data_IF_558223844472
#
_entry.id   IF_558223844472
#
_cell.length_a   1.000
_cell.length_b   1.000
_cell.length_c   1.000
_cell.angle_alpha   90.00
_cell.angle_beta   90.00
_cell.angle_gamma   90.00
#
_symmetry.space_group_name_H-M   'P 1'
#
loop_
_entity.id
_entity.type
_entity.pdbx_description
1 polymer ?
#
# COMPACT_ATOMS: atom_id res chain seq x y z
N UNK A 1 -35.84 73.80 -8.91
CA UNK A 1 -35.57 73.29 -7.56
C UNK A 1 -34.95 71.86 -8.88
N UNK A 2 -34.27 71.38 -8.63
CA UNK A 2 -34.04 69.97 -9.32
C UNK A 2 -33.11 69.38 -8.93
N UNK A 3 -33.43 67.70 -8.43
CA UNK A 3 -32.78 67.34 -7.41
C UNK A 3 -31.69 66.65 -8.14
N UNK A 4 -30.13 66.29 -7.94
CA UNK A 4 -29.20 65.55 -8.46
C UNK A 4 -29.70 63.95 -7.83
N UNK A 5 -30.10 62.95 -9.05
CA UNK A 5 -29.66 61.48 -8.31
C UNK A 5 -28.90 61.34 -8.67
N UNK A 6 -28.04 60.68 -7.80
CA UNK A 6 -27.06 59.82 -7.74
C UNK A 6 -27.44 58.85 -8.62
N UNK A 7 -26.71 58.13 -9.69
CA UNK A 7 -26.79 56.88 -10.55
C UNK A 7 -26.35 55.69 -9.72
N UNK A 8 -27.03 55.01 -9.67
CA UNK A 8 -26.60 53.42 -9.34
C UNK A 8 -25.22 52.51 -9.04
N UNK A 9 -24.95 53.04 -10.69
CA UNK A 9 -23.57 52.68 -11.00
C UNK A 9 -22.11 53.50 -10.04
N UNK A 10 -22.70 54.29 -9.45
CA UNK A 10 -21.66 55.24 -8.62
C UNK A 10 -21.63 54.28 -7.15
N UNK A 11 -22.52 53.67 -6.67
CA UNK A 11 -22.56 52.85 -5.54
C UNK A 11 -22.22 51.84 -5.55
N UNK A 12 -22.07 51.01 -6.76
CA UNK A 12 -21.40 49.87 -7.25
C UNK A 12 -20.10 49.82 -6.79
N UNK A 13 -19.44 51.32 -7.00
CA UNK A 13 -17.97 50.99 -6.95
C UNK A 13 -17.06 50.83 -5.45
N UNK A 14 -18.00 51.17 -4.65
CA UNK A 14 -17.81 50.80 -2.80
C UNK A 14 -18.31 49.32 -2.42
N UNK A 15 -18.68 48.52 -3.54
CA UNK A 15 -18.94 47.41 -2.97
C UNK A 15 -17.85 46.79 -1.91
N UNK A 16 -17.38 46.53 -0.78
CA UNK A 16 -16.67 45.49 -0.44
C UNK A 16 -15.92 44.11 -0.79
N UNK A 17 -15.31 43.99 -1.38
CA UNK A 17 -14.62 43.31 -2.08
C UNK A 17 -14.69 42.13 -0.51
N UNK A 18 -15.46 40.75 -0.83
CA UNK A 18 -14.92 39.90 0.26
C UNK A 18 -14.02 39.49 0.18
N UNK A 19 -13.57 39.60 1.65
CA UNK A 19 -12.51 39.01 2.65
C UNK A 19 -12.18 37.60 2.01
N UNK A 20 -11.05 37.32 0.86
CA UNK A 20 -10.73 36.00 0.43
C UNK A 20 -10.63 34.96 2.03
N UNK A 21 -11.66 33.84 2.16
CA UNK A 21 -11.71 33.13 2.89
C UNK A 21 -10.31 31.92 3.01
N UNK A 22 -9.74 32.29 4.62
CA UNK A 22 -8.73 31.31 4.67
C UNK A 22 -9.26 29.77 4.06
N UNK A 23 -9.13 29.00 3.76
CA UNK A 23 -9.13 27.69 3.37
C UNK A 23 -8.32 26.78 3.93
N UNK A 24 -8.71 26.64 5.27
CA UNK A 24 -7.69 25.26 5.82
C UNK A 24 -7.19 24.44 4.65
N UNK A 25 -5.89 24.39 4.37
CA UNK A 25 -5.30 23.17 4.07
C UNK A 25 -5.86 21.63 4.58
N UNK A 26 -6.40 21.14 3.83
CA UNK A 26 -6.78 19.61 3.87
C UNK A 26 -5.32 19.24 3.50
N UNK A 27 -4.31 18.40 4.60
CA UNK A 27 -3.31 17.57 4.34
C UNK A 27 -3.64 16.47 3.75
N UNK A 28 -3.71 16.29 2.55
CA UNK A 28 -3.34 15.07 1.59
C UNK A 28 -2.38 14.44 2.18
N UNK A 29 -2.19 12.99 2.55
CA UNK A 29 -1.06 12.21 2.16
C UNK A 29 -0.89 11.71 1.14
N UNK A 30 0.10 12.35 0.50
CA UNK A 30 0.08 11.80 -0.95
C UNK A 30 1.45 10.76 -0.69
N UNK A 31 1.11 9.79 0.57
CA UNK A 31 1.98 8.77 0.80
C UNK A 31 1.10 7.45 0.73
N UNK A 32 1.56 6.82 -0.70
CA UNK A 32 1.21 5.77 -0.89
C UNK A 32 -0.80 5.41 -1.36
N UNK A 33 -0.72 5.61 -2.25
CA UNK A 33 -2.06 4.79 -3.15
C UNK A 33 -2.12 3.33 -2.43
N UNK A 34 -3.11 3.20 -1.06
CA UNK A 34 -3.91 1.78 -1.09
C UNK A 34 -4.10 0.76 -1.82
N UNK A 35 -4.32 1.46 -3.30
CA UNK A 35 -5.03 0.83 -4.38
C UNK A 35 -3.98 0.26 -4.58
N UNK A 36 -2.74 -0.08 -4.20
CA UNK A 36 -1.75 -1.21 -5.14
C UNK A 36 -1.83 -2.08 -3.85
N UNK A 37 -2.43 -1.83 -2.85
CA UNK A 37 -2.15 -2.76 -1.67
C UNK A 37 -2.65 -4.38 -1.94
N UNK A 38 -3.69 -4.50 -2.69
CA UNK A 38 -4.26 -5.99 -3.36
C UNK A 38 -3.18 -6.52 -3.94
N UNK A 39 -2.60 -5.57 -5.39
CA UNK A 39 -2.00 -5.96 -6.21
C UNK A 39 -0.50 -6.62 -5.55
N UNK A 40 0.00 -5.69 -4.62
CA UNK A 40 1.46 -6.10 -3.96
C UNK A 40 0.76 -7.29 -3.05
N UNK A 41 0.14 -7.67 -2.27
CA UNK A 41 -0.79 -8.93 -1.85
C UNK A 41 -0.55 -9.69 -2.89
N UNK A 42 -0.74 -9.89 -3.96
CA UNK A 42 -0.83 -11.12 -4.73
C UNK A 42 0.63 -11.70 -5.22
N UNK A 43 0.83 -10.17 -5.67
CA UNK A 43 2.40 -10.21 -6.20
C UNK A 43 3.42 -10.92 -5.16
N UNK A 44 3.26 -10.77 -3.91
CA UNK A 44 3.87 -11.01 -2.86
C UNK A 44 3.47 -12.42 -2.89
N UNK A 45 2.55 -12.92 -2.44
CA UNK A 45 1.89 -14.88 -2.56
C UNK A 45 2.91 -14.84 -3.99
N UNK A 46 2.50 -14.52 -4.97
CA UNK A 46 3.45 -15.49 -6.18
C UNK A 46 4.60 -15.52 -5.89
N UNK A 47 5.59 -14.63 -5.46
CA UNK A 47 6.96 -14.29 -5.68
C UNK A 47 7.48 -15.28 -4.38
N UNK A 48 6.50 -15.38 -3.13
CA UNK A 48 6.51 -16.45 -2.00
C UNK A 48 6.09 -17.96 -2.79
N UNK A 49 5.62 -18.30 -3.50
CA UNK A 49 5.56 -19.59 -4.04
C UNK A 49 7.14 -19.58 -4.90
N UNK A 50 6.93 -19.05 -5.61
CA UNK A 50 8.20 -18.89 -6.75
C UNK A 50 9.68 -19.17 -6.08
N UNK A 51 9.56 -18.96 -4.83
CA UNK A 51 11.12 -18.78 -3.92
C UNK A 51 11.16 -20.19 -3.20
N UNK A 52 9.46 -21.02 -2.73
CA UNK A 52 9.47 -21.86 -2.32
C UNK A 52 9.82 -23.19 -3.09
N UNK A 53 9.37 -22.63 -4.14
CA UNK A 53 9.50 -24.07 -5.15
C UNK A 53 11.11 -24.03 -5.81
N UNK A 54 11.74 -22.80 -5.63
CA UNK A 54 13.32 -22.82 -6.09
C UNK A 54 14.50 -22.97 -5.06
N UNK A 55 13.92 -23.25 -3.59
CA UNK A 55 14.82 -23.20 -2.46
C UNK A 55 14.46 -24.51 -1.78
N UNK A 56 13.50 -25.40 -2.63
CA UNK A 56 12.82 -26.76 -1.80
C UNK A 56 13.90 -27.74 -1.39
N UNK A 57 14.70 -27.29 -2.21
CA UNK A 57 15.91 -28.59 -2.07
C UNK A 57 16.99 -27.93 -1.34
N UNK A 58 17.42 -26.69 -0.39
CA UNK A 58 17.97 -26.11 0.25
C UNK A 58 17.87 -26.89 1.94
N UNK A 59 19.03 -27.68 2.12
CA UNK A 59 18.33 -28.21 4.01
C UNK A 59 18.30 -27.12 4.92
N UNK A 60 18.41 -25.98 4.76
CA UNK A 60 18.11 -24.57 5.56
C UNK A 60 16.95 -24.67 5.57
N UNK A 61 16.21 -23.80 4.51
CA UNK A 61 14.80 -23.68 3.94
C UNK A 61 14.10 -24.73 4.44
N UNK A 62 14.74 -26.14 4.34
CA UNK A 62 13.40 -26.68 4.27
C UNK A 62 13.34 -27.27 5.66
N UNK A 63 14.19 -27.36 6.72
CA UNK A 63 13.98 -26.79 8.61
C UNK A 63 13.22 -25.88 9.11
N UNK A 64 13.56 -24.67 8.18
CA UNK A 64 13.29 -23.53 8.82
C UNK A 64 11.62 -23.40 8.28
N UNK A 65 11.59 -23.36 7.16
CA UNK A 65 10.07 -23.72 6.65
C UNK A 65 9.35 -24.47 6.57
N UNK A 66 9.88 -25.25 5.11
CA UNK A 66 8.88 -26.40 4.91
C UNK A 66 8.40 -27.39 5.96
N UNK A 67 9.37 -27.73 7.16
CA UNK A 67 8.86 -28.88 8.01
C UNK A 67 7.73 -28.30 8.43
N UNK A 68 7.40 -27.13 9.21
CA UNK A 68 6.33 -26.08 9.70
C UNK A 68 4.92 -26.28 8.51
N UNK A 69 5.21 -26.87 7.35
CA UNK A 69 3.47 -26.79 6.99
C UNK A 69 3.12 -27.77 7.14
N UNK A 70 1.97 -28.18 6.70
CA UNK A 70 0.83 -29.05 6.65
C UNK A 70 1.63 -30.40 5.92
N UNK A 71 2.66 -30.23 5.15
CA UNK A 71 3.03 -30.72 4.27
C UNK A 71 4.55 -31.54 4.65
N UNK A 72 4.69 -31.06 5.62
CA UNK A 72 6.08 -31.66 6.60
C UNK A 72 6.51 -33.22 6.12
N UNK A 73 5.89 -33.93 6.28
CA UNK A 73 5.96 -35.20 5.84
C UNK A 73 6.31 -36.10 4.56
N UNK A 74 6.65 -34.87 3.71
CA UNK A 74 7.59 -35.11 2.30
C UNK A 74 8.53 -35.11 2.07
N UNK A 75 9.50 -34.29 2.77
CA UNK A 75 10.55 -33.62 3.48
C UNK A 75 11.18 -34.82 4.70
N UNK A 76 10.58 -35.63 5.03
CA UNK A 76 11.63 -36.00 6.17
C UNK A 76 12.27 -36.85 5.25
N UNK A 77 13.69 -37.37 5.73
CA UNK A 77 14.33 -38.37 5.94
C UNK A 77 14.02 -39.73 6.44
N UNK A 78 13.70 -40.84 5.45
CA UNK A 78 13.35 -42.32 6.16
C UNK A 78 14.17 -43.20 6.18
N UNK A 79 15.57 -43.37 5.47
CA UNK A 79 16.76 -43.82 5.50
C UNK A 79 17.39 -43.98 7.01
N UNK A 80 17.08 -45.40 7.04
CA UNK A 80 17.93 -45.61 8.55
C UNK A 80 18.94 -45.24 8.89
N UNK A 81 19.69 -44.62 9.56
CA UNK A 81 21.04 -44.16 10.23
C UNK A 81 22.20 -45.47 9.60
N UNK A 82 21.64 -46.52 9.52
CA UNK A 82 22.40 -47.56 9.29
C UNK A 82 23.04 -47.31 7.95
N UNK A 83 22.27 -47.16 6.99
CA UNK A 83 22.57 -46.64 5.39
C UNK A 83 23.07 -45.80 5.29
N UNK A 84 23.17 -44.97 6.17
CA UNK A 84 23.87 -43.88 5.58
C UNK A 84 25.71 -43.93 5.98
N UNK A 85 26.24 -43.45 4.47
CA UNK A 85 27.51 -43.43 4.96
C UNK A 85 28.58 -42.25 5.79
N UNK A 86 27.44 -41.47 6.26
CA UNK A 86 28.24 -40.43 7.21
C UNK A 86 27.05 -40.30 7.93
#
# INVERSE_FOLDING_TARGET
>A
MSAFRASSAALSAFRATPRASFVKPKFQPHIGDTLWVPSLGIWGVTAGVLVTILFSGVPLFQHDVLDKTPVAWFYEDRVPDSDKPF
#
